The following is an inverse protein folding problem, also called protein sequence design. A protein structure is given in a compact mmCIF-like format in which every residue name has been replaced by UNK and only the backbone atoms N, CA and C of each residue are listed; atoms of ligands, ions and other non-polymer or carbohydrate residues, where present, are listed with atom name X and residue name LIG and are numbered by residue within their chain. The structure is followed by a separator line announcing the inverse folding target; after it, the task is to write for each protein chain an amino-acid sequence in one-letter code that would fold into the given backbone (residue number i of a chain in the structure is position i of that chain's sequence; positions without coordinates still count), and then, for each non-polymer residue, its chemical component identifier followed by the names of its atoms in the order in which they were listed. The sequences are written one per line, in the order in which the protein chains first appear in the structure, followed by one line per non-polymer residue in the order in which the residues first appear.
data_IF_024095771537
#
_entry.id   IF_024095771537
#
_cell.length_a   1.000
_cell.length_b   1.000
_cell.length_c   1.000
_cell.angle_alpha   90.00
_cell.angle_beta   90.00
_cell.angle_gamma   90.00
#
_symmetry.space_group_name_H-M   'P 1'
#
loop_
_entity.id
_entity.type
_entity.pdbx_description
1 polymer ?
#
# COMPACT_ATOMS: atom_id res chain seq x y z
N UNK A 1 -28.58 0.10 24.07
CA UNK A 1 -28.00 0.39 25.22
C UNK A 1 -26.43 0.47 24.32
N UNK A 2 -26.27 1.94 23.81
CA UNK A 2 -25.04 1.90 23.46
C UNK A 2 -23.76 1.33 24.46
N UNK A 3 -23.31 0.21 24.26
CA UNK A 3 -21.99 -0.72 24.60
C UNK A 3 -20.78 0.69 24.56
N UNK A 4 -20.15 1.21 25.87
CA UNK A 4 -19.01 2.19 25.37
C UNK A 4 -18.41 1.99 25.08
N UNK A 5 -17.32 2.55 23.94
CA UNK A 5 -16.18 1.51 23.44
C UNK A 5 -14.79 1.71 24.47
N UNK A 6 -14.40 0.84 24.91
CA UNK A 6 -13.26 0.40 25.79
C UNK A 6 -12.18 1.02 25.42
N UNK A 7 -11.34 2.40 26.14
CA UNK A 7 -10.75 2.97 26.62
C UNK A 7 -9.23 2.87 25.63
N UNK A 8 -9.17 1.23 26.19
CA UNK A 8 -7.88 0.38 25.20
C UNK A 8 -7.90 0.40 23.95
N UNK A 9 -9.58 0.15 23.10
CA UNK A 9 -9.68 -0.11 21.92
C UNK A 9 -9.34 1.58 21.18
N UNK A 10 -9.91 2.63 21.87
CA UNK A 10 -9.39 4.03 21.47
C UNK A 10 -8.24 4.16 21.21
N UNK A 11 -7.30 4.15 22.19
CA UNK A 11 -6.29 4.14 21.99
C UNK A 11 -5.43 3.40 21.30
N UNK A 12 -5.70 2.38 20.89
CA UNK A 12 -4.94 1.46 19.70
C UNK A 12 -5.87 2.20 18.26
N UNK A 13 -6.98 2.95 17.96
CA UNK A 13 -7.64 3.17 16.95
C UNK A 13 -6.29 4.65 16.57
N UNK A 14 -6.21 5.54 18.11
CA UNK A 14 -5.40 6.78 17.96
C UNK A 14 -3.69 6.10 17.10
N UNK A 15 -3.43 5.43 17.57
CA UNK A 15 -1.97 4.68 16.91
C UNK A 15 -2.05 4.06 16.00
N UNK A 16 -3.05 3.92 15.27
CA UNK A 16 -3.61 3.43 14.23
C UNK A 16 -3.54 3.82 13.23
N UNK A 17 -4.70 5.58 13.90
CA UNK A 17 -4.48 6.35 13.18
C UNK A 17 -3.13 7.30 12.67
N UNK A 18 -1.97 7.43 13.45
CA UNK A 18 -1.06 8.10 13.30
C UNK A 18 0.12 7.31 12.23
N UNK A 19 0.11 6.12 12.92
CA UNK A 19 0.63 4.81 11.66
C UNK A 19 0.27 4.86 10.59
N UNK A 20 -0.80 5.03 9.87
CA UNK A 20 -2.02 5.45 8.65
C UNK A 20 -1.63 6.72 8.51
N UNK A 21 -1.54 7.65 8.99
CA UNK A 21 -0.96 9.22 8.51
C UNK A 21 0.68 8.98 8.32
N UNK A 22 1.94 8.63 8.63
CA UNK A 22 2.59 8.97 8.85
C UNK A 22 3.50 7.80 7.76
N UNK A 23 2.71 7.03 7.05
CA UNK A 23 3.22 5.92 6.01
C UNK A 23 2.66 5.99 5.05
N UNK A 24 3.20 6.49 4.25
CA UNK A 24 2.86 6.26 2.74
C UNK A 24 2.95 5.17 1.96
N UNK A 25 1.79 5.21 0.73
CA UNK A 25 1.75 3.96 -0.22
C UNK A 25 3.02 3.55 -0.29
N UNK A 26 4.06 4.44 -0.79
CA UNK A 26 4.99 4.14 -1.38
C UNK A 26 6.04 3.26 -0.38
N UNK A 27 5.84 4.23 1.12
CA UNK A 27 7.10 3.12 1.73
C UNK A 27 6.56 1.94 2.73
N UNK A 28 5.15 1.74 2.22
CA UNK A 28 4.61 0.26 2.97
C UNK A 28 5.03 -0.53 1.74
N UNK A 29 4.93 -0.19 0.44
CA UNK A 29 5.27 -0.99 -0.83
C UNK A 29 6.47 -0.88 -0.57
N UNK A 30 7.91 -0.33 -0.67
CA UNK A 30 9.03 -0.41 -0.47
C UNK A 30 9.67 -1.51 0.81
N UNK A 31 8.60 -1.15 2.21
CA UNK A 31 8.91 -2.23 3.25
C UNK A 31 8.46 -3.93 3.04
N UNK A 32 7.71 -3.91 2.23
CA UNK A 32 7.26 -5.09 1.84
C UNK A 32 7.98 -5.72 1.06
N UNK A 33 8.40 -4.96 -0.19
CA UNK A 33 9.69 -5.38 -1.24
C UNK A 33 10.76 -5.59 -0.66
N UNK A 34 10.97 -5.08 0.42
CA UNK A 34 12.40 -5.32 1.18
C UNK A 34 12.42 -7.01 2.56
N UNK A 35 10.76 -7.04 2.90
CA UNK A 35 10.39 -8.23 3.71
C UNK A 35 10.26 -9.52 2.94
N UNK A 36 10.15 -9.32 1.51
CA UNK A 36 9.95 -10.25 0.64
C UNK A 36 11.19 -10.96 -0.45
N UNK A 37 12.57 -9.93 0.03
CA UNK A 37 14.00 -10.13 -0.24
C UNK A 37 14.21 -9.75 -1.67
N UNK A 38 12.83 -8.82 -2.02
CA UNK A 38 13.05 -8.63 -3.72
C UNK A 38 14.55 -7.44 -3.72
N UNK A 39 14.29 -6.53 -2.87
CA UNK A 39 14.84 -5.38 -2.45
C UNK A 39 16.20 -6.00 -1.47
N UNK A 40 17.67 -5.84 -1.64
CA UNK A 40 18.61 -6.16 -0.73
C UNK A 40 19.52 -4.80 -1.07
N UNK A 41 20.07 -4.31 0.08
CA UNK A 41 20.56 -3.08 0.01
C UNK A 41 21.95 -3.39 -0.06
N UNK A 42 22.16 -4.95 -0.08
CA UNK A 42 23.57 -5.35 -0.22
C UNK A 42 23.94 -5.58 -1.96
N UNK A 43 22.89 -5.60 -2.67
CA UNK A 43 22.58 -6.04 -4.17
C UNK A 43 22.98 -4.58 -4.74
N UNK A 44 23.83 -4.94 -5.53
CA UNK A 44 24.19 -3.90 -6.92
C UNK A 44 22.90 -3.25 -7.73
N UNK A 45 21.98 -3.82 -7.38
CA UNK A 45 20.73 -4.15 -7.70
C UNK A 45 19.98 -3.00 -7.39
N UNK A 46 19.76 -2.99 -6.83
CA UNK A 46 19.41 -2.24 -5.31
C UNK A 46 18.59 -0.71 -5.47
N UNK A 47 19.44 0.12 -6.11
CA UNK A 47 18.99 1.22 -6.80
C UNK A 47 17.40 1.47 -7.58
N UNK A 48 18.75 0.78 -8.66
CA UNK A 48 17.69 0.38 -10.13
C UNK A 48 16.34 -0.25 -9.71
N UNK A 49 16.40 -1.03 -8.81
CA UNK A 49 14.98 -1.82 -8.05
C UNK A 49 13.98 -0.53 -7.75
N UNK A 50 14.77 0.06 -6.69
CA UNK A 50 14.42 1.09 -5.84
C UNK A 50 13.01 2.16 -6.43
N UNK A 51 14.58 2.34 -7.47
CA UNK A 51 13.85 3.64 -8.02
C UNK A 51 12.45 3.40 -9.54
N UNK A 52 12.48 1.70 -9.78
CA UNK A 52 11.64 1.07 -9.96
C UNK A 52 10.50 0.96 -9.62
N UNK A 53 10.20 0.81 -8.41
CA UNK A 53 9.37 0.72 -7.44
C UNK A 53 8.40 1.97 -7.03
N UNK A 54 9.48 3.00 -7.08
CA UNK A 54 8.98 4.55 -6.58
C UNK A 54 8.39 5.02 -8.23
N UNK A 55 8.64 4.79 -8.91
CA UNK A 55 8.00 4.71 -10.60
C UNK A 55 7.04 4.10 -10.35
N UNK A 56 6.27 3.20 -10.46
CA UNK A 56 5.15 2.62 -10.40
C UNK A 56 4.15 2.77 -9.35
N UNK A 57 5.10 2.37 -7.84
CA UNK A 57 3.89 3.01 -7.41
C UNK A 57 3.31 4.80 -7.68
N UNK A 58 4.24 5.76 -7.99
CA UNK A 58 3.67 7.06 -8.24
C UNK A 58 2.82 6.63 -9.53
N UNK A 59 2.62 6.16 -10.50
CA UNK A 59 1.73 5.55 -11.65
C UNK A 59 0.40 5.19 -10.66
N UNK A 60 0.96 3.99 -10.01
CA UNK A 60 -0.68 3.65 -9.64
C UNK A 60 -1.20 4.56 -8.27
N UNK A 61 -0.27 5.68 -7.66
CA UNK A 61 -1.35 6.76 -6.72
C UNK A 61 -1.86 7.58 -7.92
N UNK A 62 -1.26 7.77 -8.88
CA UNK A 62 -2.25 9.34 -9.91
C UNK A 62 -3.64 7.82 -11.05
N UNK A 63 -3.52 6.49 -10.63
CA UNK A 63 -4.44 5.87 -11.47
C UNK A 63 -5.28 5.80 -9.99
N UNK A 64 -5.07 5.88 -9.26
CA UNK A 64 -6.10 5.29 -7.78
C UNK A 64 -6.97 6.57 -7.36
N UNK A 65 -6.25 7.80 -7.53
CA UNK A 65 -6.32 9.31 -7.62
C UNK A 65 -7.67 9.64 -8.76
N UNK A 66 -7.32 9.08 -9.92
CA UNK A 66 -7.87 9.20 -10.89
C UNK A 66 -9.84 8.36 -10.93
N UNK A 67 -9.46 7.01 -10.36
CA UNK A 67 -10.69 6.25 -9.92
C UNK A 67 -11.66 6.60 -8.97
N UNK A 68 -11.15 7.29 -7.48
CA UNK A 68 -11.36 7.96 -6.40
C UNK A 68 -12.02 9.38 -7.43
N UNK A 69 -11.88 10.03 -7.78
CA UNK A 69 -12.67 11.05 -8.49
C UNK A 69 -13.47 11.15 -8.90
N UNK A 70 -13.55 9.65 -9.84
CA UNK A 70 -15.06 9.11 -10.74
C UNK A 70 -15.78 8.75 -9.23
N UNK A 71 -15.48 8.23 -8.77
CA UNK A 71 -16.40 7.32 -7.75
C UNK A 71 -17.12 7.95 -6.63
N UNK A 72 -16.36 9.13 -6.75
CA UNK A 72 -16.60 10.00 -5.11
C UNK A 72 -18.29 11.21 -6.15
N UNK A 73 -18.79 10.01 -5.42
CA UNK A 73 -20.21 10.33 -4.59
C UNK A 73 -19.94 10.68 -3.12
N UNK A 74 -19.76 12.06 -2.75
CA UNK A 74 -19.51 12.68 -1.69
C UNK A 74 -18.23 12.29 -0.73
N UNK A 75 -17.37 13.58 0.36
CA UNK A 75 -16.98 13.57 1.24
C UNK A 75 -17.03 12.25 2.55
N UNK A 76 -16.84 11.26 2.56
CA UNK A 76 -16.56 10.35 3.78
C UNK A 76 -16.67 11.32 5.09
N UNK A 77 -16.91 11.66 6.13
CA UNK A 77 -16.44 12.17 7.14
C UNK A 77 -15.91 10.62 8.22
N UNK A 78 -14.66 11.33 8.60
CA UNK A 78 -13.68 10.45 9.29
C UNK A 78 -14.31 10.03 10.22
N UNK A 79 -15.11 8.82 10.38
CA UNK A 79 -15.18 8.05 11.67
C UNK A 79 -14.60 6.75 11.89
N UNK A 80 -14.87 5.60 13.13
CA UNK A 80 -13.98 4.42 13.29
C UNK A 80 -14.67 3.26 12.02
N UNK A 81 -15.68 3.70 11.35
CA UNK A 81 -15.87 2.95 10.31
C UNK A 81 -15.16 2.89 9.13
N UNK A 82 -15.30 4.49 8.46
CA UNK A 82 -14.50 5.02 7.15
C UNK A 82 -12.70 4.96 7.70
N UNK A 83 -12.29 5.10 8.53
CA UNK A 83 -11.07 4.72 8.85
C UNK A 83 -10.68 3.19 8.27
N UNK A 84 -11.27 2.58 8.87
CA UNK A 84 -11.06 0.71 8.77
C UNK A 84 -11.16 0.65 6.95
N UNK A 85 -11.91 1.28 7.03
CA UNK A 85 -12.26 1.17 4.85
C UNK A 85 -11.22 1.66 4.68
N UNK A 86 -10.74 3.11 4.75
CA UNK A 86 -9.63 3.24 4.22
C UNK A 86 -8.13 2.73 4.79
N UNK A 87 -7.89 2.24 5.81
CA UNK A 87 -7.15 1.17 6.05
C UNK A 87 -7.12 -0.04 4.43
N UNK A 88 -8.13 -0.66 4.91
CA UNK A 88 -8.23 -2.08 3.94
C UNK A 88 -8.28 -1.18 2.28
N UNK A 89 -8.87 -0.13 2.11
CA UNK A 89 -8.30 0.27 0.74
C UNK A 89 -7.12 0.61 0.54
N UNK A 90 -6.04 1.05 1.08
CA UNK A 90 -4.77 1.35 1.18
C UNK A 90 -3.68 0.10 1.14
N UNK A 91 -4.04 -0.95 1.91
CA UNK A 91 -3.87 -2.78 2.01
C UNK A 91 -3.79 -3.21 0.74
N UNK A 92 -5.09 -2.72 0.04
CA UNK A 92 -5.44 -3.54 -1.06
C UNK A 92 -4.47 -2.96 -2.07
N UNK A 93 -4.36 -1.37 -2.48
CA UNK A 93 -3.77 -0.85 -2.95
C UNK A 93 -2.16 -1.27 -3.05
N UNK A 94 -1.40 -1.29 -2.30
CA UNK A 94 -0.63 -2.59 -1.59
C UNK A 94 0.10 -3.49 -2.45
N UNK A 95 -1.64 -4.44 -2.11
CA UNK A 95 -1.23 -5.76 -2.93
C UNK A 95 -0.93 -5.53 -4.20
N UNK A 96 -2.07 -4.66 -4.98
CA UNK A 96 -2.08 -4.32 -6.83
C UNK A 96 -0.72 -4.48 -6.75
N UNK A 97 0.09 -3.42 -6.02
CA UNK A 97 1.25 -2.51 -6.83
C UNK A 97 2.00 -3.83 -6.58
N UNK A 98 2.11 -4.88 -5.86
CA UNK A 98 2.98 -6.05 -5.28
C UNK A 98 2.74 -6.97 -6.47
N UNK A 99 1.62 -7.31 -6.70
CA UNK A 99 1.32 -8.25 -7.84
C UNK A 99 1.88 -7.79 -9.21
N UNK A 100 1.10 -6.50 -9.25
CA UNK A 100 2.44 -5.69 -10.68
C UNK A 100 3.54 -5.90 -10.50
N UNK A 101 4.22 -6.09 -9.99
CA UNK A 101 6.04 -5.63 -10.00
C UNK A 101 5.84 -7.03 -9.96
N UNK A 102 5.36 -8.31 -9.06
CA UNK A 102 5.59 -9.65 -9.56
C UNK A 102 5.27 -10.27 -10.68
N UNK A 103 3.99 -9.93 -11.64
CA UNK A 103 4.50 -9.97 -12.81
C UNK A 103 5.15 -9.66 -13.76
N UNK A 104 5.76 -8.27 -13.89
CA UNK A 104 6.52 -7.81 -14.68
C UNK A 104 7.68 -8.62 -14.22
N UNK A 105 8.37 -9.33 -12.99
CA UNK A 105 9.50 -10.55 -13.09
C UNK A 105 8.90 -11.25 -13.25
N UNK A 106 8.13 -12.11 -13.50
CA UNK A 106 7.48 -13.72 -14.42
C UNK A 106 8.05 -13.46 -15.65
N UNK A 107 6.66 -12.16 -16.22
CA UNK A 107 6.92 -11.84 -17.86
C UNK A 107 8.39 -11.72 -18.44
N UNK A 108 9.13 -10.99 -17.62
CA UNK A 108 10.75 -10.77 -18.02
C UNK A 108 11.69 -12.18 -17.57
N UNK A 109 11.14 -12.82 -17.05
CA UNK A 109 11.38 -14.40 -16.96
C UNK A 109 11.79 -14.81 -18.05
N UNK A 110 13.54 -15.49 -18.71
CA UNK A 110 13.28 -15.77 -19.84
C UNK A 110 12.51 -17.20 -20.22
N UNK A 111 12.18 -17.88 -20.79
CA UNK A 111 11.31 -18.90 -21.17
C UNK A 111 11.78 -20.36 -21.02
N UNK A 112 12.97 -20.71 -19.75
CA UNK A 112 13.11 -21.70 -19.20
C UNK A 112 12.50 -22.97 -20.31
N UNK A 113 12.79 -23.83 -21.40
CA UNK A 113 11.89 -24.78 -22.32
C UNK A 113 13.18 -25.84 -21.42
N UNK A 114 12.52 -26.54 -20.71
CA UNK A 114 13.01 -27.72 -20.07
C UNK A 114 12.75 -28.87 -21.26
#
# INVERSE_FOLDING_TARGET
MDNPIPSSDLIGYIIELEQFESTSLEDQVIQKADKAGFLNVHDESYIPKLRWIKKIVKHAEDAFNLEAVIDSEQPLELNMSTFKQLRQEREQQVNDILELLAKYVIDAAPNYSI
#
